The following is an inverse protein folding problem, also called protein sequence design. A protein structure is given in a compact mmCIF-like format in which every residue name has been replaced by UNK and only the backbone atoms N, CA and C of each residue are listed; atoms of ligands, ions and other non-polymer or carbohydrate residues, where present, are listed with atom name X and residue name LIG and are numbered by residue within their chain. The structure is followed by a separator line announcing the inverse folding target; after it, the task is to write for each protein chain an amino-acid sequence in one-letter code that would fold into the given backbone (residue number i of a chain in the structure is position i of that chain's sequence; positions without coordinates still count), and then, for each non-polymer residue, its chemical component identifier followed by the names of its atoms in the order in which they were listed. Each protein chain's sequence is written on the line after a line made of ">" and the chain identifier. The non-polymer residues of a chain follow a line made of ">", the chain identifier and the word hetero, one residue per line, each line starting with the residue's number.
data_IF_402153641068
#
_entry.id   IF_402153641068
#
_cell.length_a   1.000
_cell.length_b   1.000
_cell.length_c   1.000
_cell.angle_alpha   90.00
_cell.angle_beta   90.00
_cell.angle_gamma   90.00
#
_symmetry.space_group_name_H-M   'P 1'
#
loop_
_entity.id
_entity.type
_entity.pdbx_description
1 polymer ?
#
# COMPACT_ATOMS: atom_id res chain seq x y z
N UNK A 1 -20.03 38.47 82.41
CA UNK A 1 -19.96 37.33 81.52
C UNK A 1 -19.58 35.96 82.50
N UNK A 2 -18.41 36.25 82.33
CA UNK A 2 -17.45 35.39 82.87
C UNK A 2 -18.11 34.72 84.26
N UNK A 3 -18.36 35.38 85.24
CA UNK A 3 -18.77 35.29 86.69
C UNK A 3 -20.45 34.30 86.15
N UNK A 4 -21.36 34.50 85.61
CA UNK A 4 -22.52 34.19 85.41
C UNK A 4 -22.56 32.45 84.59
N UNK A 5 -21.37 32.25 83.40
CA UNK A 5 -21.17 31.26 83.02
C UNK A 5 -20.62 30.16 83.79
N UNK A 6 -19.94 30.38 84.92
CA UNK A 6 -19.55 29.36 86.12
C UNK A 6 -20.59 29.22 87.04
N UNK A 7 -21.61 30.26 87.31
CA UNK A 7 -22.65 29.52 88.19
C UNK A 7 -23.53 29.08 87.20
N UNK A 8 -24.05 28.89 85.98
CA UNK A 8 -24.79 28.27 85.35
C UNK A 8 -23.98 27.04 84.75
N UNK A 9 -22.54 26.91 84.30
CA UNK A 9 -22.34 25.92 84.41
C UNK A 9 -22.43 24.69 85.63
N UNK A 10 -22.32 25.59 86.97
CA UNK A 10 -21.94 24.89 88.51
C UNK A 10 -23.83 24.25 88.56
N UNK A 11 -25.03 24.75 88.11
CA UNK A 11 -26.23 24.37 88.04
C UNK A 11 -26.82 23.50 87.31
N UNK A 12 -25.73 23.58 86.17
CA UNK A 12 -26.49 22.50 84.88
C UNK A 12 -25.46 21.03 85.43
N UNK A 13 -24.20 21.23 86.02
CA UNK A 13 -23.54 19.92 86.40
C UNK A 13 -24.62 19.39 87.74
N UNK A 14 -25.39 20.28 88.18
CA UNK A 14 -26.01 19.81 89.41
C UNK A 14 -27.23 19.16 88.89
N UNK A 15 -27.95 19.67 88.18
CA UNK A 15 -29.39 19.06 87.01
C UNK A 15 -28.46 18.03 85.90
N UNK A 16 -27.39 17.78 85.65
CA UNK A 16 -27.14 16.60 85.07
C UNK A 16 -26.85 15.13 85.37
N UNK A 17 -26.68 15.48 87.00
CA UNK A 17 -26.15 14.05 87.74
C UNK A 17 -27.07 13.44 88.23
N UNK A 18 -28.14 14.05 87.46
CA UNK A 18 -29.61 13.37 88.32
C UNK A 18 -29.90 11.68 88.24
N UNK A 19 -29.09 11.42 86.63
CA UNK A 19 -29.57 9.52 86.53
C UNK A 19 -28.41 8.57 87.05
N UNK A 20 -28.35 8.61 88.23
CA UNK A 20 -27.86 7.46 88.88
C UNK A 20 -29.08 6.73 89.76
N UNK A 21 -29.69 5.93 89.46
CA UNK A 21 -30.93 5.47 90.65
C UNK A 21 -30.25 4.26 91.54
N UNK A 22 -30.57 4.73 92.56
CA UNK A 22 -29.79 4.39 93.96
C UNK A 22 -30.88 4.94 95.10
N UNK A 23 -31.94 3.63 95.89
CA UNK A 23 -32.83 3.55 96.42
C UNK A 23 -31.96 4.26 97.98
N UNK A 24 -33.03 4.58 98.69
CA UNK A 24 -32.85 4.64 100.13
C UNK A 24 -32.96 5.88 100.47
N UNK A 25 -33.06 6.99 101.62
CA UNK A 25 -34.00 6.77 102.45
C UNK A 25 -35.71 7.78 102.21
N UNK A 26 -36.93 7.17 102.72
CA UNK A 26 -37.55 8.41 103.23
C UNK A 26 -37.52 8.76 104.16
N UNK A 27 -37.70 10.03 103.76
CA UNK A 27 -38.20 11.05 105.08
C UNK A 27 -37.51 11.24 106.63
N UNK A 28 -36.35 12.19 106.29
CA UNK A 28 -35.98 13.08 107.45
C UNK A 28 -37.28 13.83 108.25
N UNK A 29 -38.57 12.61 108.63
CA UNK A 29 -39.40 13.59 109.45
C UNK A 29 -38.94 14.45 110.22
N UNK A 30 -38.95 16.06 110.52
CA UNK A 30 -38.32 16.72 111.63
C UNK A 30 -39.30 15.84 112.97
N UNK A 31 -38.40 15.21 113.66
CA UNK A 31 -38.62 14.41 115.10
C UNK A 31 -39.22 16.41 115.53
N UNK A 32 -39.93 16.75 116.21
CA UNK A 32 -39.96 17.70 116.98
C UNK A 32 -39.23 17.50 118.11
N UNK A 33 -38.71 18.70 118.17
CA UNK A 33 -37.56 19.08 119.35
C UNK A 33 -38.46 19.01 119.91
N UNK A 34 -38.95 18.43 121.21
CA UNK A 34 -39.48 18.91 122.60
C UNK A 34 -38.73 19.83 123.39
N UNK A 35 -39.30 20.98 122.55
CA UNK A 35 -38.41 22.24 123.72
C UNK A 35 -39.64 22.26 124.89
N UNK A 36 -40.11 21.32 125.48
CA UNK A 36 -40.70 21.69 127.02
C UNK A 36 -39.54 22.20 127.87
N UNK A 37 -38.87 23.12 128.30
CA UNK A 37 -38.42 23.55 130.00
C UNK A 37 -38.61 22.52 130.99
N UNK A 38 -37.64 22.00 131.77
CA UNK A 38 -38.15 21.22 132.68
C UNK A 38 -38.24 22.03 133.82
N UNK A 39 -39.43 22.66 134.09
CA UNK A 39 -39.78 23.28 135.14
C UNK A 39 -41.26 24.65 134.68
N UNK A 40 -41.31 24.40 134.21
CA UNK A 40 -42.45 25.51 133.63
C UNK A 40 -44.08 24.90 133.51
N UNK A 41 -44.78 25.56 134.18
CA UNK A 41 -46.51 25.30 133.79
C UNK A 41 -46.68 24.99 132.57
N UNK A 42 -47.22 23.63 132.27
CA UNK A 42 -47.86 23.40 130.85
C UNK A 42 -48.54 24.14 129.96
N UNK A 43 -48.83 25.27 130.36
CA UNK A 43 -49.41 26.03 129.38
C UNK A 43 -48.53 26.77 128.61
N UNK A 44 -46.85 26.92 128.62
CA UNK A 44 -46.42 27.67 127.99
C UNK A 44 -45.24 26.58 127.09
N UNK A 45 -45.90 25.11 127.36
CA UNK A 45 -45.36 24.27 125.82
C UNK A 45 -46.74 24.18 124.54
N UNK A 46 -47.68 24.75 125.07
CA UNK A 46 -48.49 24.76 123.56
C UNK A 46 -48.43 26.31 123.31
N UNK A 47 -48.13 26.88 123.70
CA UNK A 47 -47.74 28.62 122.69
C UNK A 47 -46.43 28.31 121.94
N UNK A 48 -45.66 27.69 122.21
CA UNK A 48 -44.41 27.80 121.50
C UNK A 48 -44.80 26.88 120.29
N UNK A 49 -44.68 25.65 121.21
CA UNK A 49 -45.47 24.61 119.31
C UNK A 49 -45.91 25.44 118.61
N UNK A 50 -47.27 26.11 118.65
CA UNK A 50 -48.07 27.30 117.54
C UNK A 50 -47.32 27.64 117.06
N UNK A 51 -46.07 28.99 117.67
CA UNK A 51 -45.28 29.87 117.22
C UNK A 51 -44.24 29.47 116.18
N UNK A 52 -44.04 28.10 116.68
CA UNK A 52 -42.82 27.53 115.58
C UNK A 52 -43.64 27.07 114.45
N UNK A 53 -44.96 26.42 114.37
CA UNK A 53 -45.38 25.68 113.60
C UNK A 53 -45.63 27.16 112.34
N UNK A 54 -46.64 28.33 113.06
CA UNK A 54 -46.72 29.25 111.95
C UNK A 54 -45.76 30.00 111.41
N UNK A 55 -44.29 29.82 111.82
CA UNK A 55 -43.18 30.44 111.56
C UNK A 55 -42.43 29.86 110.17
N UNK A 56 -42.89 28.52 110.41
CA UNK A 56 -41.69 26.74 109.43
C UNK A 56 -43.15 27.19 108.37
N UNK A 57 -44.29 27.79 108.00
CA UNK A 57 -45.42 27.88 107.13
C UNK A 57 -45.28 29.02 106.20
N UNK A 58 -44.30 29.50 106.85
CA UNK A 58 -44.19 31.22 106.50
C UNK A 58 -43.09 30.85 105.43
N UNK A 59 -41.58 30.50 106.16
CA UNK A 59 -40.47 30.95 105.31
C UNK A 59 -41.09 29.77 104.45
N UNK A 60 -41.46 28.48 104.33
CA UNK A 60 -41.88 27.74 103.06
C UNK A 60 -42.27 28.01 102.08
N UNK A 61 -43.52 29.14 102.33
CA UNK A 61 -44.09 29.45 101.32
C UNK A 61 -42.89 30.45 100.35
N UNK A 62 -42.32 31.64 101.37
CA UNK A 62 -41.74 32.34 100.90
C UNK A 62 -40.10 31.69 99.83
N UNK A 63 -40.14 30.54 100.72
CA UNK A 63 -38.82 30.07 99.99
C UNK A 63 -39.32 29.15 98.10
N UNK A 64 -40.53 28.73 98.56
CA UNK A 64 -41.45 28.49 97.27
C UNK A 64 -41.62 29.41 96.46
N UNK A 65 -42.24 30.67 96.49
CA UNK A 65 -41.82 31.88 95.79
C UNK A 65 -40.88 31.98 95.13
N UNK A 66 -39.19 32.19 96.28
CA UNK A 66 -38.42 32.56 95.45
C UNK A 66 -37.92 31.50 94.23
N UNK A 67 -37.70 30.34 94.61
CA UNK A 67 -37.20 29.18 93.86
C UNK A 67 -38.63 29.32 92.49
N UNK A 68 -39.58 29.56 92.29
CA UNK A 68 -40.11 29.55 91.40
C UNK A 68 -40.05 30.97 90.59
N UNK A 69 -39.51 32.12 90.96
CA UNK A 69 -39.42 33.33 90.52
C UNK A 69 -38.05 33.03 89.69
N UNK A 70 -37.46 32.69 90.21
CA UNK A 70 -35.73 32.09 89.91
C UNK A 70 -35.85 31.58 88.74
N UNK A 71 -36.84 30.01 88.71
CA UNK A 71 -37.25 29.38 87.32
C UNK A 71 -37.55 29.88 86.61
N UNK A 72 -38.88 31.31 86.46
CA UNK A 72 -39.52 31.82 85.57
C UNK A 72 -38.30 32.60 84.83
N UNK A 73 -36.89 33.81 85.42
CA UNK A 73 -36.11 34.58 85.16
C UNK A 73 -35.54 33.44 84.52
N UNK A 74 -34.66 32.72 84.30
CA UNK A 74 -34.38 31.57 83.87
C UNK A 74 -34.43 31.09 82.34
N UNK A 75 -36.32 30.69 82.53
CA UNK A 75 -37.06 30.49 81.58
C UNK A 75 -36.80 31.91 80.61
N UNK A 76 -36.95 32.90 81.13
CA UNK A 76 -37.35 33.98 79.85
C UNK A 76 -36.00 34.35 79.48
N UNK A 77 -34.70 34.73 80.31
CA UNK A 77 -32.94 34.40 79.70
C UNK A 77 -33.09 33.72 78.62
N UNK A 78 -33.37 32.36 78.70
CA UNK A 78 -33.18 30.86 78.02
C UNK A 78 -34.05 31.18 76.27
N UNK A 79 -35.35 31.77 76.27
CA UNK A 79 -36.34 31.58 75.29
C UNK A 79 -36.22 33.40 74.93
N UNK A 80 -36.10 34.39 75.11
CA UNK A 80 -35.69 35.31 75.21
C UNK A 80 -34.36 35.80 74.42
N UNK A 81 -33.55 35.85 75.71
CA UNK A 81 -31.87 36.47 75.45
C UNK A 81 -31.42 35.43 74.77
N UNK A 82 -31.47 34.23 74.97
CA UNK A 82 -30.30 33.15 74.88
C UNK A 82 -30.96 32.46 73.23
N UNK A 83 -32.22 32.43 73.23
CA UNK A 83 -32.53 31.70 71.90
C UNK A 83 -32.74 32.54 70.59
N UNK A 84 -33.56 34.14 70.88
CA UNK A 84 -33.62 35.46 70.23
C UNK A 84 -33.30 36.46 70.09
N UNK A 85 -31.99 37.17 71.07
CA UNK A 85 -31.76 38.04 71.18
C UNK A 85 -29.91 37.96 70.68
N UNK A 86 -29.41 36.50 71.15
CA UNK A 86 -28.46 36.05 71.07
C UNK A 86 -28.08 35.56 69.51
N UNK A 87 -28.16 36.63 68.52
CA UNK A 87 -28.38 36.29 66.87
C UNK A 87 -27.29 35.04 66.80
N UNK A 88 -26.14 35.59 67.62
CA UNK A 88 -24.59 34.81 67.36
C UNK A 88 -24.63 33.43 67.01
N UNK A 89 -26.07 32.88 68.11
CA UNK A 89 -26.25 31.32 68.09
C UNK A 89 -26.14 30.16 66.61
N UNK A 90 -27.54 30.98 66.33
CA UNK A 90 -28.79 30.55 65.05
C UNK A 90 -27.55 30.70 64.22
N UNK A 91 -26.96 32.12 64.15
CA UNK A 91 -25.77 32.65 62.98
C UNK A 91 -24.77 31.85 62.97
N UNK A 92 -24.32 31.49 64.00
CA UNK A 92 -22.85 30.08 63.93
C UNK A 92 -23.25 28.93 63.45
N UNK A 93 -24.38 28.56 63.99
CA UNK A 93 -25.07 27.08 63.42
C UNK A 93 -25.39 27.23 61.77
N UNK A 94 -26.00 28.64 61.74
CA UNK A 94 -25.75 28.53 59.97
C UNK A 94 -24.65 28.87 59.29
N UNK A 95 -23.85 29.29 59.28
CA UNK A 95 -22.32 29.57 58.92
C UNK A 95 -21.97 28.34 59.35
N UNK A 96 -21.87 27.38 60.17
CA UNK A 96 -21.34 26.26 59.77
C UNK A 96 -22.04 25.07 58.91
N UNK A 97 -23.17 25.09 59.20
CA UNK A 97 -24.38 24.49 57.77
C UNK A 97 -23.79 25.19 56.33
N UNK A 98 -23.64 26.11 56.10
CA UNK A 98 -23.01 27.19 54.96
C UNK A 98 -21.34 26.54 54.49
N UNK A 99 -20.73 26.77 55.68
CA UNK A 99 -19.50 25.92 55.39
C UNK A 99 -18.88 24.68 55.49
N UNK A 100 -19.86 24.17 55.75
CA UNK A 100 -20.02 22.60 55.86
C UNK A 100 -20.99 21.92 53.98
N UNK A 101 -21.96 22.72 53.90
CA UNK A 101 -22.32 22.47 52.50
C UNK A 101 -21.62 23.20 51.85
N UNK A 102 -20.76 24.18 51.68
CA UNK A 102 -19.96 25.15 50.83
C UNK A 102 -18.51 24.14 50.60
N UNK A 103 -17.87 22.93 51.79
CA UNK A 103 -16.75 22.47 51.66
C UNK A 103 -17.73 20.67 51.09
N UNK A 104 -18.73 20.35 51.18
CA UNK A 104 -19.20 19.66 50.69
C UNK A 104 -19.14 19.12 49.11
N UNK A 105 -19.67 20.74 48.59
CA UNK A 105 -19.95 21.15 47.18
C UNK A 105 -18.05 21.32 46.22
N UNK A 106 -17.28 21.94 47.49
CA UNK A 106 -16.09 21.89 46.73
C UNK A 106 -15.39 20.23 46.32
N UNK A 107 -15.59 19.33 47.19
CA UNK A 107 -15.14 18.16 47.29
C UNK A 107 -16.37 17.30 46.08
N UNK A 108 -17.06 17.48 45.36
CA UNK A 108 -18.25 17.11 44.14
C UNK A 108 -17.98 17.69 42.71
N UNK A 109 -17.52 19.22 42.99
CA UNK A 109 -16.92 19.89 42.29
C UNK A 109 -15.46 18.99 41.70
N UNK A 110 -14.73 19.34 42.84
CA UNK A 110 -13.34 18.11 41.86
C UNK A 110 -13.56 17.19 41.83
N UNK A 111 -14.40 16.10 42.12
CA UNK A 111 -14.71 14.66 41.67
C UNK A 111 -15.27 14.94 40.32
N UNK A 112 -16.31 16.04 39.98
CA UNK A 112 -16.26 16.21 38.93
C UNK A 112 -15.62 16.39 37.56
N UNK A 113 -14.55 17.25 38.27
CA UNK A 113 -13.79 17.89 37.26
C UNK A 113 -12.64 16.99 36.78
N UNK A 114 -12.60 15.62 37.88
CA UNK A 114 -11.51 14.06 37.30
C UNK A 114 -12.60 13.59 36.22
N UNK A 115 -13.64 13.44 36.84
CA UNK A 115 -14.62 12.71 35.66
C UNK A 115 -14.45 12.78 34.35
N UNK A 116 -14.42 14.65 34.23
CA UNK A 116 -14.92 14.92 32.89
C UNK A 116 -13.00 15.08 32.29
N UNK A 117 -11.87 15.45 32.96
CA UNK A 117 -10.50 15.12 32.50
C UNK A 117 -10.16 13.35 32.18
N UNK A 118 -10.79 12.93 33.10
CA UNK A 118 -11.23 11.31 32.41
C UNK A 118 -11.57 11.00 31.09
N UNK A 119 -12.97 11.60 31.05
CA UNK A 119 -13.68 11.62 29.60
C UNK A 119 -12.84 12.10 28.87
N UNK A 120 -12.67 13.33 28.83
CA UNK A 120 -11.32 13.77 27.52
C UNK A 120 -10.41 12.92 27.46
N UNK A 121 -9.58 12.28 28.35
CA UNK A 121 -8.46 11.30 28.27
C UNK A 121 -8.77 10.17 27.41
N UNK A 122 -10.10 9.54 28.27
CA UNK A 122 -10.27 8.51 27.19
C UNK A 122 -10.99 8.87 25.45
N UNK A 123 -11.62 10.28 25.48
CA UNK A 123 -11.79 10.58 24.31
C UNK A 123 -10.41 10.57 23.40
N UNK A 124 -9.40 11.45 23.90
CA UNK A 124 -8.09 11.54 22.88
C UNK A 124 -7.83 10.24 22.65
N UNK A 125 -7.59 8.94 23.65
CA UNK A 125 -7.24 7.73 23.38
C UNK A 125 -7.73 7.31 22.34
N UNK A 126 -9.22 7.54 22.07
CA UNK A 126 -9.85 6.81 21.26
C UNK A 126 -9.74 7.06 19.74
N UNK A 127 -9.46 9.24 20.03
CA UNK A 127 -9.01 9.34 19.04
C UNK A 127 -8.01 9.20 17.92
N UNK A 128 -6.71 8.85 18.76
CA UNK A 128 -5.47 8.75 18.59
C UNK A 128 -4.88 7.09 18.01
N UNK A 129 -5.97 6.33 18.25
CA UNK A 129 -6.44 4.91 17.70
C UNK A 129 -6.96 5.17 16.90
N UNK A 130 -7.80 5.52 16.61
CA UNK A 130 -8.79 5.41 15.39
C UNK A 130 -7.63 6.34 14.34
N UNK A 131 -7.28 7.79 14.37
CA UNK A 131 -5.70 8.16 13.75
C UNK A 131 -5.17 6.96 12.95
N UNK A 132 -4.86 6.23 14.46
CA UNK A 132 -3.46 5.28 14.03
C UNK A 132 -3.81 4.19 13.14
N UNK A 133 -5.06 3.83 13.52
CA UNK A 133 -6.01 2.78 12.20
C UNK A 133 -5.85 3.13 11.10
N UNK A 134 -6.58 4.62 10.89
CA UNK A 134 -6.98 4.93 9.31
C UNK A 134 -5.31 5.29 8.66
N UNK A 135 -4.28 5.94 9.46
CA UNK A 135 -3.16 5.90 8.60
C UNK A 135 -2.46 4.27 8.29
N UNK A 136 -2.73 4.14 9.29
CA UNK A 136 -2.26 1.81 8.98
C UNK A 136 -2.66 1.49 8.15
N UNK A 137 -4.14 2.13 7.55
CA UNK A 137 -5.15 1.08 6.78
C UNK A 137 -5.10 1.91 4.83
N UNK A 138 -5.23 3.21 5.45
CA UNK A 138 -5.36 4.02 4.08
C UNK A 138 -3.86 4.75 3.39
N UNK A 139 -2.85 4.57 4.46
CA UNK A 139 -1.94 5.58 3.76
C UNK A 139 -1.08 4.66 2.89
N UNK A 140 -1.19 4.91 1.76
CA UNK A 140 -0.04 4.10 0.31
C UNK A 140 1.21 4.13 0.77
N UNK A 141 1.61 2.99 0.34
CA UNK A 141 3.48 2.74 0.61
C UNK A 141 3.74 3.29 -0.76
N UNK A 142 5.45 3.98 -0.98
CA UNK A 142 5.98 3.82 -2.06
C UNK A 142 6.16 2.80 -3.08
N UNK A 143 5.75 1.54 -2.23
CA UNK A 143 6.23 0.66 -3.30
C UNK A 143 4.92 0.25 -4.12
N UNK A 144 3.64 0.59 -3.26
CA UNK A 144 2.75 0.49 -4.40
C UNK A 144 2.57 1.05 -5.35
N UNK A 145 2.95 2.40 -4.89
CA UNK A 145 2.87 3.33 -6.46
C UNK A 145 3.90 2.73 -7.06
N UNK A 146 5.25 2.90 -6.90
CA UNK A 146 5.97 2.65 -7.68
C UNK A 146 5.56 0.63 -8.65
N UNK A 147 4.93 0.20 -8.28
CA UNK A 147 4.36 -0.89 -9.31
C UNK A 147 3.10 -0.69 -10.05
N UNK A 148 2.08 0.13 -9.70
CA UNK A 148 0.96 0.61 -10.68
C UNK A 148 1.65 1.55 -11.45
N UNK A 149 3.24 2.62 -11.33
CA UNK A 149 3.64 2.96 -12.17
C UNK A 149 4.07 2.28 -13.66
N UNK A 150 4.88 1.34 -12.66
CA UNK A 150 5.65 0.28 -13.70
C UNK A 150 4.28 -0.76 -14.74
N UNK A 151 3.78 -1.00 -14.00
CA UNK A 151 2.40 -1.46 -14.64
C UNK A 151 1.98 -0.43 -15.71
N UNK A 152 1.92 0.27 -15.97
CA UNK A 152 1.51 1.37 -16.31
C UNK A 152 1.85 1.97 -17.94
N UNK A 153 3.63 1.54 -17.42
CA UNK A 153 4.64 1.91 -18.75
C UNK A 153 4.73 0.46 -19.70
N UNK A 154 4.21 -0.67 -18.78
CA UNK A 154 4.73 -1.54 -19.64
C UNK A 154 3.70 -2.14 -20.38
N UNK A 155 2.35 -1.67 -20.05
CA UNK A 155 1.15 -1.62 -21.15
C UNK A 155 1.61 -0.79 -22.72
N UNK A 156 2.44 0.38 -22.20
CA UNK A 156 2.49 0.94 -23.39
C UNK A 156 3.50 0.38 -24.15
N UNK A 157 4.59 -0.27 -23.40
CA UNK A 157 5.59 -1.14 -23.91
C UNK A 157 4.77 -2.36 -24.94
N UNK A 158 3.79 -3.27 -24.06
CA UNK A 158 3.15 -3.51 -24.43
C UNK A 158 2.92 -3.52 -25.90
N UNK A 159 2.15 -2.38 -26.34
CA UNK A 159 1.35 -1.83 -27.43
C UNK A 159 2.52 -1.51 -28.54
N UNK A 160 3.55 -1.01 -28.06
CA UNK A 160 4.60 -0.33 -28.93
C UNK A 160 4.94 -2.02 -29.26
N UNK A 161 5.73 -2.79 -28.76
CA UNK A 161 5.66 -4.06 -29.22
C UNK A 161 4.85 -4.82 -30.63
N UNK A 162 3.35 -4.37 -30.00
CA UNK A 162 2.44 -5.31 -30.64
C UNK A 162 2.67 -4.45 -32.46
N UNK A 163 2.53 -3.17 -32.21
CA UNK A 163 2.90 -2.12 -33.30
C UNK A 163 3.82 -2.59 -33.96
N UNK A 164 4.73 -2.89 -33.52
CA UNK A 164 6.40 -3.03 -34.14
C UNK A 164 6.22 -4.88 -34.96
N UNK A 165 5.19 -5.56 -34.24
CA UNK A 165 5.23 -6.93 -34.73
C UNK A 165 4.23 -7.00 -36.05
N UNK A 166 3.61 -6.08 -36.08
CA UNK A 166 2.06 -5.95 -37.20
C UNK A 166 3.02 -4.96 -38.69
N UNK A 167 3.91 -4.31 -37.92
CA UNK A 167 4.77 -3.82 -39.42
C UNK A 167 5.71 -4.48 -39.90
N UNK A 168 6.56 -5.37 -39.22
CA UNK A 168 7.32 -6.00 -39.78
C UNK A 168 6.86 -7.89 -40.63
N UNK A 169 5.83 -7.88 -40.08
CA UNK A 169 4.20 -8.70 -40.50
C UNK A 169 3.94 -8.52 -42.13
N UNK A 170 3.58 -6.92 -42.07
CA UNK A 170 3.13 -6.08 -43.24
C UNK A 170 4.19 -6.59 -43.98
N UNK A 171 5.67 -5.63 -43.82
CA UNK A 171 6.22 -5.68 -44.90
C UNK A 171 6.75 -6.68 -45.43
N UNK A 172 7.12 -8.33 -44.71
CA UNK A 172 7.09 -9.08 -45.20
C UNK A 172 6.21 -10.03 -46.01
N UNK A 173 4.45 -9.81 -45.48
CA UNK A 173 3.84 -9.94 -46.98
C UNK A 173 3.88 -9.47 -47.93
N UNK A 174 3.98 -8.19 -47.75
CA UNK A 174 4.36 -7.11 -48.88
C UNK A 174 5.38 -7.35 -49.63
N UNK A 175 6.87 -8.01 -49.13
CA UNK A 175 7.65 -8.60 -50.12
C UNK A 175 7.39 -9.64 -50.71
N UNK A 176 6.83 -10.60 -50.19
CA UNK A 176 6.45 -11.92 -50.35
C UNK A 176 5.48 -11.74 -51.84
N UNK A 177 4.23 -11.17 -51.38
CA UNK A 177 3.37 -10.73 -52.88
C UNK A 177 3.92 -9.52 -53.84
N UNK A 178 4.74 -8.82 -53.71
CA UNK A 178 5.62 -8.05 -54.65
C UNK A 178 4.67 -6.40 -54.19
N UNK A 179 4.42 -6.50 -53.56
CA UNK A 179 3.40 -5.18 -53.62
C UNK A 179 4.00 -4.00 -53.93
N UNK A 180 3.61 -2.69 -55.05
CA UNK A 180 4.47 -1.62 -55.34
C UNK A 180 4.96 -0.73 -54.03
N UNK A 181 6.25 -0.47 -54.76
CA UNK A 181 7.26 -0.11 -53.87
C UNK A 181 7.90 -0.48 -52.79
N UNK A 182 8.06 -1.97 -52.64
CA UNK A 182 9.31 -3.29 -52.09
C UNK A 182 10.41 -3.73 -52.63
N UNK A 183 11.59 -4.11 -52.14
CA UNK A 183 12.50 -4.57 -52.72
C UNK A 183 11.76 -5.72 -53.36
N UNK A 184 12.05 -6.01 -54.57
CA UNK A 184 11.64 -7.29 -55.71
C UNK A 184 10.43 -7.09 -55.98
N UNK A 185 9.65 -6.01 -55.94
CA UNK A 185 8.29 -6.18 -56.62
C UNK A 185 8.13 -6.51 -57.98
N UNK A 186 8.99 -6.40 -58.44
CA UNK A 186 9.44 -6.14 -60.07
C UNK A 186 9.90 -7.55 -60.66
N UNK A 187 11.11 -8.15 -60.05
CA UNK A 187 11.78 -8.90 -60.65
C UNK A 187 12.37 -9.74 -59.18
N UNK A 188 12.53 -11.11 -59.33
CA UNK A 188 12.77 -12.14 -58.31
C UNK A 188 14.37 -11.48 -58.22
N UNK A 189 15.55 -11.62 -59.11
CA UNK A 189 16.64 -11.22 -59.60
C UNK A 189 17.14 -9.66 -58.66
N UNK A 190 16.05 -8.50 -58.77
CA UNK A 190 16.60 -7.40 -58.16
C UNK A 190 16.07 -7.55 -56.72
N UNK A 191 15.56 -8.33 -56.21
CA UNK A 191 15.51 -8.14 -54.45
C UNK A 191 16.79 -9.40 -54.06
N UNK A 192 17.41 -10.46 -54.77
CA UNK A 192 18.33 -10.74 -54.52
C UNK A 192 20.26 -9.87 -54.81
N UNK A 193 19.63 -8.99 -55.80
CA UNK A 193 20.92 -8.09 -56.28
C UNK A 193 20.96 -6.75 -54.87
N UNK A 194 19.80 -6.36 -54.42
CA UNK A 194 19.62 -5.57 -53.63
C UNK A 194 20.14 -5.57 -52.27
N UNK A 195 19.69 -7.09 -52.08
CA UNK A 195 20.44 -8.03 -50.41
C UNK A 195 21.67 -7.69 -50.81
N UNK A 196 22.45 -8.84 -51.87
CA UNK A 196 23.81 -8.83 -52.18
C UNK A 196 24.47 -7.12 -52.04
N UNK A 197 23.81 -6.51 -52.69
CA UNK A 197 24.30 -5.22 -52.32
C UNK A 197 24.50 -4.74 -50.85
N UNK A 198 23.45 -4.82 -49.76
CA UNK A 198 23.31 -4.54 -48.20
C UNK A 198 24.02 -5.08 -47.95
N UNK A 199 24.23 -6.48 -47.73
CA UNK A 199 24.92 -7.50 -47.51
C UNK A 199 26.68 -6.60 -47.42
N UNK A 200 27.04 -6.64 -48.70
CA UNK A 200 28.42 -6.42 -49.12
C UNK A 200 28.51 -4.81 -48.36
N UNK A 201 27.83 -4.21 -48.31
CA UNK A 201 27.91 -2.75 -47.42
C UNK A 201 27.96 -2.73 -45.90
N UNK A 202 27.07 -3.97 -45.12
CA UNK A 202 27.17 -4.04 -44.24
C UNK A 202 27.09 -4.93 -42.62
N UNK A 203 27.27 -5.90 -43.92
CA UNK A 203 27.24 -7.76 -43.29
C UNK A 203 28.49 -8.21 -43.74
N UNK A 204 29.36 -7.98 -44.23
CA UNK A 204 30.42 -8.53 -45.15
C UNK A 204 31.78 -8.28 -44.67
N UNK A 205 32.39 -9.17 -43.82
CA UNK A 205 33.77 -9.72 -43.56
C UNK A 205 34.72 -10.35 -44.61
N UNK A 206 36.01 -9.64 -44.65
CA UNK A 206 36.58 -10.31 -45.66
C UNK A 206 37.28 -11.46 -44.95
N UNK A 207 37.34 -11.41 -43.77
CA UNK A 207 38.39 -12.24 -42.89
C UNK A 207 37.62 -13.82 -42.45
N UNK A 208 36.47 -13.54 -42.88
CA UNK A 208 35.41 -15.19 -42.52
C UNK A 208 35.68 -16.25 -43.80
N UNK A 209 34.61 -17.06 -43.35
CA UNK A 209 34.61 -18.73 -44.21
C UNK A 209 36.13 -18.71 -45.35
N UNK A 210 37.06 -19.63 -45.30
CA UNK A 210 38.05 -19.89 -45.74
C UNK A 210 39.52 -18.61 -46.24
N UNK A 211 39.34 -17.63 -45.26
CA UNK A 211 40.12 -16.47 -45.02
C UNK A 211 42.02 -16.92 -45.06
N UNK A 212 42.75 -17.33 -45.81
CA UNK A 212 44.32 -17.72 -45.14
C UNK A 212 44.91 -16.19 -44.92
N UNK A 213 45.66 -16.15 -43.85
CA UNK A 213 46.47 -15.13 -43.57
C UNK A 213 47.83 -15.28 -44.54
N UNK A 214 47.69 -13.73 -44.69
CA UNK A 214 48.88 -13.72 -46.34
C UNK A 214 48.63 -13.58 -47.52
N UNK A 215 47.71 -14.38 -48.01
CA UNK A 215 47.40 -14.65 -49.09
C UNK A 215 45.59 -13.30 -49.64
N UNK A 216 46.15 -12.33 -50.73
CA UNK A 216 45.23 -12.19 -51.02
C UNK A 216 43.65 -12.56 -51.86
N UNK A 217 43.11 -12.31 -51.93
CA UNK A 217 41.88 -12.41 -52.50
C UNK A 217 40.95 -14.03 -51.90
N UNK A 218 41.75 -14.70 -50.94
CA UNK A 218 41.03 -15.60 -50.06
C UNK A 218 39.98 -15.28 -49.26
N UNK A 219 39.15 -16.28 -49.00
CA UNK A 219 37.82 -16.09 -48.39
C UNK A 219 36.40 -15.29 -48.76
N UNK A 220 35.84 -14.45 -48.44
CA UNK A 220 34.65 -13.63 -48.61
C UNK A 220 35.73 -12.12 -49.23
N UNK A 221 36.96 -11.78 -49.25
CA UNK A 221 37.27 -10.93 -49.80
C UNK A 221 36.95 -10.24 -51.02
N UNK A 222 36.57 -10.90 -51.79
CA UNK A 222 36.39 -10.74 -53.62
C UNK A 222 35.13 -10.11 -53.64
N UNK A 223 34.04 -11.27 -52.69
CA UNK A 223 32.81 -10.56 -52.49
C UNK A 223 32.39 -9.51 -51.40
N UNK A 224 33.22 -8.89 -50.38
CA UNK A 224 32.83 -8.03 -49.91
C UNK A 224 33.85 -6.67 -50.45
N UNK A 225 34.20 -6.52 -51.60
CA UNK A 225 35.06 -5.52 -52.25
C UNK A 225 35.68 -5.05 -51.98
N UNK A 226 36.40 -5.63 -50.74
CA UNK A 226 38.17 -5.49 -50.47
C UNK A 226 39.42 -5.35 -51.80
N UNK A 227 39.15 -5.19 -52.53
CA UNK A 227 40.06 -4.99 -53.89
C UNK A 227 41.44 -4.84 -53.10
N UNK A 228 41.67 -3.80 -52.54
CA UNK A 228 42.80 -3.61 -52.17
C UNK A 228 43.59 -3.51 -49.93
N UNK A 229 42.93 -4.82 -49.35
CA UNK A 229 43.58 -5.00 -48.10
C UNK A 229 43.35 -3.78 -47.43
N UNK A 230 42.51 -2.92 -47.63
CA UNK A 230 42.85 -1.64 -46.76
C UNK A 230 41.39 -1.66 -45.80
N UNK A 231 40.76 -2.34 -45.40
CA UNK A 231 40.08 -2.66 -44.18
C UNK A 231 40.75 -3.57 -43.12
N UNK A 232 41.77 -3.65 -42.91
CA UNK A 232 42.29 -5.01 -41.82
C UNK A 232 42.24 -4.25 -40.49
N UNK A 233 41.93 -3.21 -40.22
CA UNK A 233 41.95 -2.69 -38.84
C UNK A 233 40.76 -3.53 -38.58
N UNK A 234 41.02 -4.23 -37.09
CA UNK A 234 40.31 -4.90 -36.55
C UNK A 234 39.00 -4.00 -35.28
N UNK A 235 39.53 -2.54 -35.81
CA UNK A 235 38.63 -1.55 -35.01
C UNK A 235 37.46 -0.70 -36.22
N UNK A 236 37.43 -1.34 -37.39
CA UNK A 236 36.85 -1.10 -38.53
C UNK A 236 35.53 -2.22 -39.16
N UNK A 237 35.21 -3.13 -38.06
CA UNK A 237 34.20 -4.28 -38.46
C UNK A 237 32.41 -3.13 -38.87
N UNK A 238 32.09 -3.50 -39.17
CA UNK A 238 30.93 -3.34 -39.52
C UNK A 238 30.22 -3.81 -38.11
N UNK A 239 29.22 -2.96 -37.70
CA UNK A 239 28.28 -3.00 -36.36
C UNK A 239 27.53 -4.23 -36.54
N UNK A 240 27.51 -4.72 -37.92
CA UNK A 240 26.22 -5.67 -37.85
C UNK A 240 26.92 -7.07 -38.85
N UNK A 241 28.35 -7.07 -38.29
CA UNK A 241 29.06 -8.64 -39.00
C UNK A 241 27.67 -9.50 -39.01
N UNK A 242 27.67 -10.48 -39.65
CA UNK A 242 27.28 -11.78 -39.83
C UNK A 242 25.44 -11.50 -39.44
N UNK A 243 24.58 -10.32 -39.32
CA UNK A 243 23.68 -10.48 -38.26
C UNK A 243 22.51 -11.14 -39.08
N UNK A 244 22.36 -11.46 -40.65
CA UNK A 244 21.86 -11.81 -41.37
C UNK A 244 21.37 -13.77 -41.12
N UNK A 245 22.90 -14.07 -40.55
CA UNK A 245 22.57 -15.33 -40.64
C UNK A 245 22.90 -15.82 -39.27
N UNK A 246 23.65 -14.97 -37.93
CA UNK A 246 23.68 -15.24 -36.72
C UNK A 246 22.46 -14.95 -36.11
N UNK A 247 21.18 -15.27 -35.87
CA UNK A 247 20.31 -15.77 -34.95
C UNK A 247 20.71 -15.39 -33.75
N UNK A 248 22.01 -16.24 -33.01
CA UNK A 248 21.43 -16.16 -31.61
C UNK A 248 22.39 -14.77 -31.02
N UNK A 249 23.49 -13.75 -32.26
CA UNK A 249 23.72 -12.56 -31.67
C UNK A 249 22.47 -11.83 -32.18
N UNK A 250 22.03 -11.48 -33.18
CA UNK A 250 21.11 -10.46 -33.53
C UNK A 250 19.71 -10.57 -32.80
N UNK A 251 19.45 -11.80 -31.88
CA UNK A 251 18.11 -11.87 -31.62
C UNK A 251 17.61 -12.54 -30.48
N UNK A 252 18.66 -13.48 -29.87
CA UNK A 252 18.61 -14.56 -28.90
C UNK A 252 19.09 -13.61 -27.82
N UNK A 253 20.34 -13.29 -27.93
CA UNK A 253 21.37 -13.08 -26.93
C UNK A 253 20.73 -11.38 -26.46
N UNK A 254 20.56 -10.91 -27.49
CA UNK A 254 20.34 -9.00 -27.14
C UNK A 254 19.06 -9.44 -26.87
N UNK A 255 18.62 -8.26 -25.26
CA UNK A 255 17.72 -8.07 -24.86
C UNK A 255 16.68 -7.40 -25.22
N UNK A 256 17.26 -6.34 -25.82
CA UNK A 256 16.47 -5.00 -26.33
C UNK A 256 16.75 -4.86 -27.91
N UNK A 257 16.02 -4.21 -28.76
CA UNK A 257 16.50 -4.07 -30.13
C UNK A 257 15.68 -2.51 -30.29
N UNK A 258 16.82 -2.04 -31.12
CA UNK A 258 15.95 -0.57 -31.74
C UNK A 258 15.71 -1.04 -33.11
N UNK A 259 14.22 -1.10 -32.93
CA UNK A 259 13.92 -1.06 -34.03
C UNK A 259 12.73 0.04 -34.60
N UNK A 260 12.83 1.18 -33.89
CA UNK A 260 12.13 2.43 -33.82
C UNK A 260 12.47 3.82 -34.23
N UNK A 261 12.88 3.51 -36.23
CA UNK A 261 13.30 4.78 -36.02
C UNK A 261 13.03 5.63 -37.11
N UNK A 262 12.24 6.87 -36.64
CA UNK A 262 11.86 8.09 -38.02
C UNK A 262 13.55 8.51 -38.27
N UNK A 263 14.55 8.22 -37.84
CA UNK A 263 15.54 8.73 -38.16
C UNK A 263 16.66 8.04 -38.55
N UNK A 264 16.62 8.36 -39.72
CA UNK A 264 17.24 6.68 -40.85
C UNK A 264 19.06 7.11 -40.28
N UNK A 265 19.73 7.05 -39.06
CA UNK A 265 21.03 6.95 -38.27
C UNK A 265 20.90 6.22 -37.51
N UNK A 266 21.22 5.14 -37.18
CA UNK A 266 21.21 3.87 -35.92
C UNK A 266 20.17 2.53 -36.19
N UNK A 267 19.45 2.73 -37.22
CA UNK A 267 18.58 1.63 -36.79
C UNK A 267 19.23 0.46 -37.57
N UNK A 268 20.68 0.01 -37.14
CA UNK A 268 21.40 -1.16 -37.95
C UNK A 268 20.53 -2.35 -37.34
N UNK A 269 19.81 -2.35 -35.81
CA UNK A 269 19.02 -3.32 -35.53
C UNK A 269 18.01 -3.43 -36.65
N UNK A 270 17.36 -2.73 -36.90
CA UNK A 270 15.86 -2.97 -37.81
C UNK A 270 16.48 -3.51 -38.95
N UNK A 271 17.62 -3.16 -39.67
CA UNK A 271 18.20 -3.61 -41.16
C UNK A 271 18.50 -5.65 -40.46
N UNK A 272 19.59 -5.28 -39.53
CA UNK A 272 19.50 -6.66 -39.32
C UNK A 272 18.90 -7.67 -39.10
N UNK A 273 18.12 -7.68 -38.48
CA UNK A 273 16.48 -7.97 -38.09
C UNK A 273 16.01 -8.63 -39.55
N UNK A 274 15.69 -7.70 -40.44
CA UNK A 274 15.33 -7.28 -41.77
C UNK A 274 16.13 -8.38 -42.60
N UNK A 275 17.19 -8.21 -42.48
CA UNK A 275 17.53 -9.43 -43.14
C UNK A 275 17.87 -10.69 -42.54
N UNK A 276 17.79 -10.88 -41.57
CA UNK A 276 17.77 -12.27 -41.02
C UNK A 276 16.50 -13.08 -40.83
N UNK A 277 15.48 -12.04 -40.97
CA UNK A 277 13.94 -12.54 -41.41
C UNK A 277 13.56 -12.81 -42.90
N UNK A 278 14.68 -12.19 -43.65
CA UNK A 278 14.56 -12.27 -45.22
C UNK A 278 15.08 -14.13 -45.74
N UNK A 279 16.16 -14.44 -44.99
CA UNK A 279 17.28 -15.10 -45.18
C UNK A 279 16.43 -16.43 -44.63
N UNK A 280 15.73 -16.50 -43.71
CA UNK A 280 15.05 -17.61 -42.88
C UNK A 280 14.01 -17.89 -43.44
N UNK A 281 12.89 -17.07 -44.00
CA UNK A 281 11.64 -17.08 -44.36
C UNK A 281 11.28 -16.94 -45.43
N UNK A 282 12.46 -16.43 -46.70
CA UNK A 282 12.14 -15.78 -47.70
C UNK A 282 13.62 -15.69 -48.51
N UNK A 283 14.26 -16.63 -48.72
CA UNK A 283 15.65 -16.62 -49.35
C UNK A 283 15.54 -16.29 -50.80
N UNK A 284 14.30 -16.80 -51.29
CA UNK A 284 13.94 -16.69 -52.65
C UNK A 284 12.52 -16.68 -52.38
N UNK A 285 12.45 -15.34 -53.53
CA UNK A 285 10.87 -14.93 -53.64
C UNK A 285 10.24 -15.44 -55.08
N UNK A 286 9.53 -15.95 -54.89
CA UNK A 286 8.68 -16.74 -56.69
C UNK A 286 8.68 -15.76 -57.68
N UNK A 287 8.58 -15.64 -58.95
CA UNK A 287 8.68 -14.96 -59.93
C UNK A 287 6.74 -15.18 -59.53
N UNK A 288 6.51 -13.96 -59.54
CA UNK A 288 4.80 -13.43 -59.47
C UNK A 288 4.50 -13.18 -61.08
N UNK A 289 5.26 -13.61 -62.37
CA UNK A 289 4.77 -12.89 -63.36
C UNK A 289 3.86 -13.58 -64.53
N UNK A 290 2.32 -13.53 -63.49
CA UNK A 290 1.35 -14.36 -64.12
C UNK A 290 0.84 -13.28 -64.39
N UNK A 291 0.36 -12.68 -65.43
CA UNK A 291 -0.64 -11.43 -65.77
C UNK A 291 -2.00 -12.09 -65.96
N UNK A 292 -2.68 -11.49 -65.47
CA UNK A 292 -4.48 -11.71 -65.42
C UNK A 292 -5.05 -12.20 -67.02
N UNK A 293 -4.05 -12.28 -68.08
CA UNK A 293 -4.68 -12.77 -68.99
C UNK A 293 -3.93 -14.25 -69.14
N UNK A 294 -3.46 -15.07 -68.24
CA UNK A 294 -2.86 -15.71 -67.90
C UNK A 294 -3.41 -17.16 -66.81
N UNK A 295 -4.41 -16.26 -66.22
CA UNK A 295 -5.01 -17.02 -65.46
C UNK A 295 -6.61 -17.72 -65.59
N UNK A 296 -6.72 -17.56 -66.94
CA UNK A 296 -7.67 -18.21 -67.65
C UNK A 296 -7.48 -19.80 -67.90
N UNK A 297 -5.92 -20.10 -67.59
CA UNK A 297 -5.37 -21.72 -67.84
C UNK A 297 -5.78 -22.53 -66.21
N UNK A 298 -6.36 -23.69 -66.36
CA UNK A 298 -6.45 -24.12 -64.86
C UNK A 298 -5.25 -24.17 -64.47
N UNK A 299 -4.15 -24.58 -65.24
CA UNK A 299 -2.53 -25.54 -64.65
C UNK A 299 -2.46 -24.09 -63.81
N UNK A 300 -2.24 -22.64 -64.45
CA UNK A 300 -1.79 -21.51 -63.70
C UNK A 300 -2.27 -21.20 -62.97
N UNK A 301 -3.42 -21.13 -62.73
CA UNK A 301 -4.60 -21.00 -61.90
C UNK A 301 -4.08 -21.82 -60.63
N UNK A 302 -3.91 -23.17 -60.80
CA UNK A 302 -3.59 -23.96 -59.60
C UNK A 302 -2.02 -23.92 -59.14
N UNK A 303 -1.31 -23.30 -60.07
CA UNK A 303 0.24 -22.77 -59.43
C UNK A 303 0.14 -21.77 -58.71
N UNK A 304 -0.96 -20.62 -59.35
CA UNK A 304 -1.14 -19.56 -58.10
C UNK A 304 -1.44 -20.18 -57.11
N UNK A 305 -2.57 -20.86 -57.14
CA UNK A 305 -3.02 -20.79 -56.01
C UNK A 305 -1.87 -21.70 -54.56
N UNK A 306 -1.26 -22.50 -55.36
CA UNK A 306 -0.63 -23.08 -54.72
C UNK A 306 0.63 -22.53 -54.06
N UNK A 307 1.44 -21.38 -55.12
CA UNK A 307 1.98 -20.10 -54.25
C UNK A 307 1.52 -19.32 -53.45
N UNK A 308 0.06 -18.75 -53.28
CA UNK A 308 -0.36 -18.22 -52.28
C UNK A 308 -0.23 -19.45 -50.99
N UNK A 309 -0.84 -20.42 -51.05
CA UNK A 309 -0.77 -21.78 -50.24
C UNK A 309 0.66 -21.34 -49.36
N UNK A 310 1.80 -21.21 -50.34
CA UNK A 310 3.17 -21.64 -49.50
C UNK A 310 3.31 -19.92 -48.80
N UNK A 311 3.14 -18.73 -49.75
CA UNK A 311 2.92 -17.72 -48.76
C UNK A 311 2.14 -17.52 -47.35
N UNK A 312 1.41 -18.58 -47.22
CA UNK A 312 0.26 -18.38 -46.23
C UNK A 312 0.84 -19.22 -45.01
N UNK A 313 1.72 -20.47 -45.88
CA UNK A 313 2.34 -20.89 -45.01
C UNK A 313 3.45 -20.62 -44.17
N UNK A 314 4.11 -19.67 -44.98
CA UNK A 314 5.51 -19.03 -44.30
C UNK A 314 5.20 -17.68 -43.55
N UNK A 315 4.32 -16.99 -43.76
CA UNK A 315 3.58 -16.23 -43.39
C UNK A 315 3.46 -16.76 -41.47
N UNK A 316 2.74 -17.74 -41.35
CA UNK A 316 2.83 -18.08 -40.11
C UNK A 316 3.91 -18.29 -39.28
N UNK A 317 4.62 -18.83 -39.48
CA UNK A 317 5.92 -19.16 -39.01
C UNK A 317 6.67 -17.65 -39.21
N UNK A 318 6.68 -16.65 -40.07
CA UNK A 318 7.70 -15.44 -40.12
C UNK A 318 6.64 -14.48 -38.83
N UNK A 319 5.62 -14.77 -39.04
CA UNK A 319 4.59 -14.16 -37.65
C UNK A 319 5.38 -14.25 -36.36
N UNK A 320 5.77 -15.57 -35.79
CA UNK A 320 6.40 -16.31 -34.83
C UNK A 320 7.61 -15.24 -34.79
N UNK A 321 8.49 -14.95 -35.48
CA UNK A 321 9.44 -14.67 -35.75
C UNK A 321 9.40 -13.01 -35.77
N UNK A 322 8.34 -12.23 -36.26
CA UNK A 322 8.38 -10.98 -35.79
C UNK A 322 7.77 -10.58 -34.31
N UNK A 323 6.59 -11.61 -33.87
CA UNK A 323 6.20 -11.03 -32.04
C UNK A 323 7.68 -11.27 -31.20
N UNK A 324 8.64 -12.22 -31.88
CA UNK A 324 9.89 -12.08 -30.90
C UNK A 324 10.84 -10.59 -30.83
N UNK A 325 10.96 -10.20 -32.39
CA UNK A 325 10.64 -8.77 -32.30
C UNK A 325 10.14 -7.81 -31.60
N UNK A 326 9.29 -7.92 -31.51
CA UNK A 326 7.94 -7.06 -30.86
C UNK A 326 8.35 -6.97 -29.07
N UNK A 327 8.37 -8.50 -29.33
CA UNK A 327 8.79 -8.50 -27.57
C UNK A 327 10.30 -7.77 -27.15
N UNK A 328 10.77 -7.57 -27.87
CA UNK A 328 12.30 -7.55 -27.78
C UNK A 328 12.63 -6.14 -27.99
N UNK A 329 11.52 -4.98 -28.95
CA UNK A 329 11.77 -3.93 -29.62
C UNK A 329 11.79 -3.00 -28.54
N UNK A 330 12.47 -2.26 -28.56
CA UNK A 330 12.67 -0.89 -27.65
C UNK A 330 10.86 -0.50 -27.18
N UNK A 331 10.55 -0.33 -25.84
CA UNK A 331 9.92 0.25 -24.91
C UNK A 331 9.62 2.02 -25.88
N UNK A 332 8.20 2.23 -25.64
CA UNK A 332 7.94 3.32 -26.23
C UNK A 332 9.05 4.20 -25.55
N UNK A 333 9.22 5.35 -25.71
CA UNK A 333 9.43 6.70 -25.31
C UNK A 333 8.50 6.99 -24.73
N UNK A 334 8.02 7.54 -23.33
CA UNK A 334 7.17 8.47 -22.53
C UNK A 334 8.62 9.82 -22.59
N UNK A 335 8.19 10.40 -24.05
CA UNK A 335 9.30 11.64 -23.99
C UNK A 335 7.81 12.47 -24.20
N UNK A 336 6.90 12.48 -23.19
CA UNK A 336 6.04 13.99 -22.84
C UNK A 336 6.47 14.59 -21.82
N UNK A 337 7.31 15.60 -21.28
CA UNK A 337 7.55 16.64 -20.74
C UNK A 337 7.33 16.90 -19.56
N UNK A 338 7.08 15.87 -18.62
CA UNK A 338 6.74 15.97 -17.20
C UNK A 338 7.33 14.20 -16.66
N UNK A 339 8.41 14.25 -16.65
CA UNK A 339 9.22 13.96 -15.14
C UNK A 339 8.57 12.26 -14.92
N UNK A 340 8.78 11.29 -16.16
CA UNK A 340 8.99 9.97 -15.59
C UNK A 340 9.38 9.72 -16.43
N UNK A 341 9.81 8.80 -17.13
CA UNK A 341 10.26 7.47 -18.21
C UNK A 341 10.03 6.09 -17.35
N UNK A 342 9.94 5.12 -18.57
CA UNK A 342 10.01 3.93 -17.85
C UNK A 342 11.01 3.11 -17.67
N UNK A 343 12.37 3.93 -18.03
CA UNK A 343 14.04 3.63 -17.41
C UNK A 343 13.64 4.69 -15.58
N UNK A 344 12.97 5.52 -15.45
CA UNK A 344 13.01 6.33 -14.22
C UNK A 344 12.09 5.79 -13.24
N UNK A 345 10.54 5.14 -13.73
CA UNK A 345 9.74 3.94 -13.03
C UNK A 345 10.22 2.82 -12.81
N UNK A 346 10.98 1.91 -13.68
CA UNK A 346 12.24 0.77 -13.43
C UNK A 346 12.92 1.66 -12.43
N UNK A 347 13.77 2.34 -12.51
CA UNK A 347 14.55 2.58 -12.14
C UNK A 347 14.61 3.13 -10.81
N UNK A 348 13.41 3.81 -10.19
CA UNK A 348 13.25 4.09 -8.59
C UNK A 348 12.69 2.22 -8.52
N UNK A 349 12.29 1.28 -8.69
CA UNK A 349 11.55 0.32 -8.47
C UNK A 349 13.08 -0.64 -8.27
N UNK A 350 14.06 -0.43 -8.42
CA UNK A 350 15.07 -0.53 -8.23
C UNK A 350 15.99 -0.53 -7.40
N UNK A 351 15.77 1.20 -7.49
CA UNK A 351 16.48 1.62 -5.98
C UNK A 351 15.54 0.98 -4.65
N UNK A 352 14.08 1.07 -4.62
CA UNK A 352 13.35 0.45 -3.91
C UNK A 352 13.75 -1.36 -3.62
N UNK A 353 14.28 -1.61 -4.50
CA UNK A 353 14.91 -3.04 -4.05
C UNK A 353 16.56 -2.86 -3.54
N UNK A 354 16.95 -1.81 -2.77
CA UNK A 354 18.25 -1.24 -2.51
C UNK A 354 19.52 -1.25 -2.95
N UNK A 355 19.12 -1.33 -4.62
CA UNK A 355 20.33 -1.10 -5.15
C UNK A 355 20.14 0.79 -4.99
N UNK A 356 21.57 1.06 -5.51
CA UNK A 356 21.86 2.57 -4.66
C UNK A 356 21.68 3.25 -6.04
N UNK A 357 21.41 5.24 -5.81
CA UNK A 357 20.69 5.27 -7.47
C UNK A 357 21.67 5.28 -8.32
N UNK A 358 23.40 5.50 -8.03
CA UNK A 358 24.61 5.62 -8.86
C UNK A 358 24.89 4.90 -9.51
N UNK A 359 23.99 3.46 -9.01
CA UNK A 359 24.68 1.71 -9.96
C UNK A 359 23.07 1.64 -10.61
N UNK A 360 22.12 2.37 -11.05
CA UNK A 360 20.70 2.29 -11.44
C UNK A 360 20.77 2.26 -12.88
N UNK A 361 21.84 3.36 -13.54
CA UNK A 361 21.71 4.03 -14.75
C UNK A 361 22.52 2.71 -15.16
N UNK A 362 24.04 2.20 -14.75
CA UNK A 362 24.52 0.73 -15.13
C UNK A 362 24.40 -0.36 -14.91
N UNK A 363 23.33 -0.07 -14.45
CA UNK A 363 22.39 -1.71 -14.29
C UNK A 363 21.80 -1.66 -15.48
N UNK A 364 20.96 -0.18 -15.86
CA UNK A 364 19.87 -0.29 -16.99
C UNK A 364 20.33 -0.60 -18.34
N UNK A 365 21.54 -0.13 -18.52
CA UNK A 365 22.33 -0.19 -19.42
C UNK A 365 22.68 -1.72 -19.70
N UNK A 366 22.55 -2.29 -19.16
CA UNK A 366 22.78 -4.02 -19.71
C UNK A 366 21.73 -4.12 -19.98
N UNK A 367 20.57 -3.46 -19.76
CA UNK A 367 19.25 -3.68 -21.05
C UNK A 367 18.59 -3.06 -21.59
N UNK A 368 19.62 -2.03 -21.66
CA UNK A 368 19.52 -0.96 -23.12
C UNK A 368 18.97 0.22 -22.98
N UNK A 369 19.17 1.76 -22.91
CA UNK A 369 18.75 2.86 -22.56
C UNK A 369 17.04 2.98 -22.06
N UNK A 370 16.35 1.92 -23.17
CA UNK A 370 15.03 1.66 -22.77
C UNK A 370 14.55 -0.06 -23.13
N UNK A 371 14.36 -0.40 -21.73
CA UNK A 371 13.90 -1.72 -21.52
C UNK A 371 12.69 -2.36 -22.61
N UNK A 372 12.51 -3.17 -23.72
CA UNK A 372 11.45 -3.73 -24.42
C UNK A 372 10.23 -4.29 -23.29
N UNK A 373 9.91 -5.03 -24.01
CA UNK A 373 8.65 -5.92 -23.10
C UNK A 373 9.30 -6.91 -22.11
N UNK A 374 10.10 -7.45 -23.21
CA UNK A 374 10.83 -8.89 -22.68
C UNK A 374 11.52 -8.49 -21.46
N UNK A 375 12.51 -7.83 -21.61
CA UNK A 375 13.00 -6.86 -20.83
C UNK A 375 12.63 -6.66 -18.95
N UNK A 376 11.44 -5.61 -19.25
CA UNK A 376 10.62 -5.37 -18.43
C UNK A 376 10.09 -6.37 -17.73
N UNK A 377 9.50 -7.77 -18.24
CA UNK A 377 8.47 -8.58 -17.23
C UNK A 377 9.97 -9.92 -17.00
N UNK A 378 11.22 -9.39 -17.52
CA UNK A 378 12.11 -10.11 -16.82
C UNK A 378 12.49 -9.87 -15.33
N UNK A 379 12.60 -8.86 -15.51
CA UNK A 379 13.07 -7.85 -14.42
C UNK A 379 11.78 -7.97 -13.30
N UNK A 380 10.65 -7.76 -13.57
CA UNK A 380 9.68 -7.58 -12.69
C UNK A 380 9.11 -9.30 -12.48
N UNK A 381 9.62 -10.20 -12.96
CA UNK A 381 8.90 -11.56 -12.68
C UNK A 381 9.88 -12.34 -11.70
N UNK A 382 11.45 -12.18 -11.97
CA UNK A 382 12.64 -13.06 -11.79
C UNK A 382 13.83 -12.25 -10.66
N UNK A 383 13.92 -10.71 -11.29
CA UNK A 383 15.23 -10.06 -10.82
C UNK A 383 14.62 -9.70 -9.03
N UNK A 384 13.20 -8.98 -9.31
CA UNK A 384 12.78 -8.44 -7.93
C UNK A 384 12.97 -9.62 -7.03
N UNK A 385 12.48 -10.98 -7.34
CA UNK A 385 13.05 -11.82 -6.36
C UNK A 385 13.85 -12.00 -4.95
N UNK A 386 14.58 -11.98 -6.53
CA UNK A 386 15.97 -12.14 -5.94
C UNK A 386 16.61 -11.25 -4.72
N UNK A 387 16.15 -10.13 -4.46
CA UNK A 387 16.38 -9.08 -3.78
C UNK A 387 16.22 -9.14 -2.25
N UNK A 388 16.82 -9.38 -1.18
CA UNK A 388 15.98 -9.56 0.21
C UNK A 388 15.61 -8.14 0.44
N UNK A 389 15.79 -6.82 -0.08
CA UNK A 389 14.80 -5.84 0.09
C UNK A 389 13.43 -5.78 -0.25
N UNK A 390 13.16 -6.63 -0.95
CA UNK A 390 12.05 -6.90 -1.62
C UNK A 390 11.14 -7.80 -0.13
N UNK A 391 11.24 -8.36 0.36
CA UNK A 391 11.02 -8.97 1.58
C UNK A 391 10.72 -8.53 2.93
N UNK A 392 11.68 -7.14 3.09
CA UNK A 392 12.38 -6.80 4.23
C UNK A 392 10.27 -5.52 4.04
N UNK A 393 10.44 -5.15 2.57
CA UNK A 393 9.21 -4.31 2.12
C UNK A 393 7.70 -5.32 2.20
N UNK A 394 7.48 -6.04 2.27
CA UNK A 394 6.69 -7.50 2.91
C UNK A 394 6.06 -6.95 3.97
N UNK A 395 7.01 -6.74 4.63
CA UNK A 395 6.63 -6.66 6.82
C UNK A 395 6.32 -4.99 6.54
N UNK A 396 4.97 -4.87 5.90
CA UNK A 396 4.37 -3.63 5.91
C UNK A 396 2.72 -3.29 7.00
N UNK A 397 1.50 -2.91 6.82
CA UNK A 397 0.18 -2.99 6.99
C UNK A 397 -0.18 -4.09 6.36
N UNK A 398 -0.65 -4.54 7.04
CA UNK A 398 -1.60 -6.06 6.30
C UNK A 398 -2.31 -5.24 5.11
N UNK A 399 -2.71 -4.28 5.03
CA UNK A 399 -3.96 -3.70 3.89
C UNK A 399 -2.65 -3.49 2.58
N UNK A 400 -1.74 -2.89 3.09
CA UNK A 400 -0.37 -2.46 1.84
C UNK A 400 0.14 -3.98 1.26
N UNK A 401 0.31 -5.04 1.93
CA UNK A 401 0.39 -6.49 1.60
C UNK A 401 -0.61 -7.00 0.98
N UNK A 402 -1.79 -6.67 1.31
CA UNK A 402 -2.91 -7.33 0.38
C UNK A 402 -3.22 -6.52 -1.04
N UNK A 403 -2.87 -4.86 -1.08
CA UNK A 403 -2.59 -4.06 -2.88
C UNK A 403 -1.22 -4.42 -3.41
N UNK A 404 -0.17 -5.13 -2.42
CA UNK A 404 1.23 -5.26 -3.33
C UNK A 404 0.64 -6.91 -3.72
N UNK A 405 0.05 -7.61 -3.70
CA UNK A 405 -0.37 -9.07 -3.90
C UNK A 405 -1.50 -8.81 -4.84
N UNK A 406 -2.12 -8.17 -4.77
CA UNK A 406 -2.95 -7.61 -6.39
C UNK A 406 -2.34 -7.33 -7.45
N UNK A 407 -1.31 -5.86 -7.15
CA UNK A 407 -0.07 -5.86 -8.18
C UNK A 407 0.83 -7.16 -8.53
N UNK A 408 1.18 -7.82 -7.87
CA UNK A 408 2.30 -9.18 -8.15
C UNK A 408 1.18 -10.01 -9.00
N UNK A 409 0.17 -10.16 -8.39
CA UNK A 409 -1.48 -10.95 -9.13
C UNK A 409 -1.18 -10.23 -10.95
N UNK A 410 -1.53 -9.06 -10.69
CA UNK A 410 -1.61 -8.60 -12.26
C UNK A 410 -0.59 -8.72 -13.28
N UNK A 411 1.29 -8.82 -12.66
CA UNK A 411 2.46 -9.16 -13.02
C UNK A 411 1.92 -10.27 -13.80
N UNK A 412 1.92 -11.26 -12.81
CA UNK A 412 1.18 -13.10 -12.73
C UNK A 412 0.41 -13.00 -13.94
N UNK A 413 -0.60 -12.42 -14.10
CA UNK A 413 -1.63 -12.57 -15.47
C UNK A 413 -0.89 -11.62 -16.66
N UNK A 414 -0.02 -11.21 -16.62
CA UNK A 414 0.68 -10.92 -17.84
C UNK A 414 1.31 -12.01 -18.43
N UNK A 415 2.24 -12.25 -17.49
CA UNK A 415 3.04 -13.40 -17.69
C UNK A 415 2.30 -14.52 -18.29
N UNK A 416 1.38 -14.73 -17.95
CA UNK A 416 -0.09 -15.95 -18.01
C UNK A 416 -0.19 -16.21 -19.67
N UNK A 417 -0.29 -14.80 -19.92
CA UNK A 417 -0.79 -14.17 -21.13
C UNK A 417 0.59 -14.13 -22.02
N UNK A 418 1.28 -14.09 -21.89
CA UNK A 418 2.72 -13.95 -22.92
C UNK A 418 3.18 -15.33 -23.02
N UNK A 419 2.94 -16.75 -21.90
CA UNK A 419 3.40 -17.73 -22.04
C UNK A 419 2.46 -18.59 -22.64
N UNK A 420 0.51 -17.95 -22.88
CA UNK A 420 -0.39 -18.42 -23.61
C UNK A 420 0.04 -18.14 -25.34
N UNK A 421 0.07 -16.79 -25.63
CA UNK A 421 0.13 -16.64 -26.96
C UNK A 421 1.50 -17.02 -27.82
N UNK A 422 2.39 -17.68 -26.78
CA UNK A 422 3.19 -18.34 -27.70
C UNK A 422 3.33 -19.60 -27.29
N UNK A 423 2.43 -20.35 -27.08
CA UNK A 423 1.90 -21.93 -27.16
C UNK A 423 0.99 -21.70 -28.28
N UNK A 424 -0.03 -20.64 -28.31
CA UNK A 424 -1.15 -20.42 -29.34
C UNK A 424 -0.16 -20.62 -30.68
N UNK A 425 1.11 -20.14 -30.71
CA UNK A 425 2.06 -19.33 -32.08
C UNK A 425 2.76 -20.27 -32.22
N UNK A 426 3.18 -21.38 -31.34
CA UNK A 426 3.84 -22.47 -31.64
C UNK A 426 3.01 -23.59 -31.93
N UNK A 427 1.66 -24.03 -31.30
CA UNK A 427 0.35 -25.09 -31.92
C UNK A 427 0.32 -24.48 -33.21
N UNK A 428 0.13 -23.04 -33.61
CA UNK A 428 0.25 -22.91 -35.14
C UNK A 428 1.17 -23.14 -35.75
N UNK A 429 2.25 -23.25 -35.28
CA UNK A 429 3.58 -23.36 -36.18
C UNK A 429 3.34 -25.16 -36.63
N UNK A 430 3.34 -26.07 -35.45
CA UNK A 430 3.25 -27.37 -35.54
C UNK A 430 2.10 -27.96 -36.33
N UNK A 431 0.71 -27.25 -36.66
CA UNK A 431 -0.39 -27.65 -37.42
C UNK A 431 0.31 -27.37 -38.69
N UNK A 432 0.89 -25.94 -39.22
CA UNK A 432 1.05 -25.97 -40.61
C UNK A 432 1.87 -26.97 -40.74
N UNK A 433 2.96 -27.08 -40.17
CA UNK A 433 4.04 -28.13 -40.36
C UNK A 433 3.45 -29.42 -40.60
N UNK A 434 2.49 -29.80 -39.60
CA UNK A 434 2.08 -31.09 -39.37
C UNK A 434 1.63 -31.36 -41.05
N UNK A 435 0.11 -30.36 -41.67
CA UNK A 435 -0.47 -30.15 -42.60
C UNK A 435 0.42 -30.58 -44.08
N UNK A 436 2.06 -29.61 -43.59
CA UNK A 436 2.76 -29.51 -45.35
C UNK A 436 3.22 -31.46 -45.63
N UNK A 437 3.58 -31.84 -44.34
CA UNK A 437 3.96 -33.01 -44.25
C UNK A 437 2.68 -33.80 -44.78
N UNK A 438 1.57 -34.07 -44.37
CA UNK A 438 0.53 -35.18 -44.69
C UNK A 438 0.47 -34.42 -46.38
N UNK A 439 0.23 -33.58 -47.09
CA UNK A 439 -0.10 -33.21 -48.33
C UNK A 439 1.05 -33.79 -49.06
N UNK A 440 2.22 -34.16 -48.68
CA UNK A 440 3.27 -34.92 -49.28
C UNK A 440 2.59 -35.80 -49.07
N UNK A 441 2.40 -37.13 -48.12
CA UNK A 441 2.03 -38.25 -48.41
C UNK A 441 0.69 -38.33 -49.24
N UNK A 442 0.21 -37.61 -49.01
CA UNK A 442 -1.36 -37.53 -49.71
C UNK A 442 -1.41 -37.23 -51.26
N UNK A 443 -0.12 -36.70 -51.82
CA UNK A 443 -0.35 -36.61 -53.05
C UNK A 443 1.10 -38.11 -53.21
N UNK A 444 1.24 -38.39 -52.54
CA UNK A 444 2.50 -39.77 -52.97
C UNK A 444 1.20 -41.02 -52.99
N UNK A 445 0.70 -41.02 -51.68
CA UNK A 445 -0.70 -41.57 -52.20
C UNK A 445 -1.43 -41.84 -53.13
N UNK A 446 -1.93 -40.53 -53.90
CA UNK A 446 -2.77 -40.57 -55.06
C UNK A 446 -1.94 -40.96 -56.31
N UNK A 447 -0.96 -40.30 -56.61
CA UNK A 447 0.33 -41.17 -57.69
C UNK A 447 0.05 -42.85 -57.75
N UNK A 448 0.44 -43.31 -56.23
CA UNK A 448 0.22 -45.18 -56.29
C UNK A 448 -0.87 -45.30 -56.56
N UNK A 449 -2.07 -44.92 -56.16
CA UNK A 449 -3.11 -44.84 -56.89
C UNK A 449 -3.50 -45.03 -58.26
N UNK A 450 -3.50 -43.71 -58.88
CA UNK A 450 -3.76 -43.19 -60.31
C UNK A 450 -2.51 -44.36 -61.40
N UNK A 451 -1.67 -44.97 -60.93
CA UNK A 451 -0.61 -45.96 -61.37
C UNK A 451 -1.15 -47.38 -61.44
N UNK A 452 -2.47 -47.76 -60.97
CA UNK A 452 -3.07 -48.88 -60.92
C UNK A 452 -4.76 -48.60 -61.41
N UNK A 453 -4.46 -48.00 -62.28
CA UNK A 453 -5.97 -47.86 -63.21
C UNK A 453 -4.95 -47.78 -65.04
#
# INVERSE_FOLDING_TARGET
>A
MIKKLLHTAIYASLLFAGNIPYAYSSAVTPTVSTTCCNGCPGADCVGSTNSINNRHNTERNDFKSHVADETEDHREWLVNDFLTDADQFVETLQDIAERMTAQGLTSVFEIGQFFDAKHYLETQQIIQEKRYEALKNYQPDEGICTFGTVARSLAHTESSGHQTAHLFSRRQMARHLGTKNIGGATREEEDKFNRQIFWRQNLCVSHQNNWIDGINFTGLTAMCGDADGQNDDSSSYPTMYDADINYTQTLELTRTLDVDGPAWIGADAEFATMALGNNLYGNDISSRGIGAVKINNDDLAQSYLKYRSTVAKRGVAENSFNNIIGLKSLGANYKNATNTSLPDSIGRLIQNLGVPEDEVAPYLELYGPDPGYLSTLEILSKKIYQNPQFYTNLYDSPSNLKRKEAAMKGIELMLERAIHESQMRQEMAMSVLLSSKMKKYAEDANKKLNVNE
#
